data_IF_639538071843
#
_entry.id   IF_639538071843
#
_cell.length_a   1.000
_cell.length_b   1.000
_cell.length_c   1.000
_cell.angle_alpha   90.00
_cell.angle_beta   90.00
_cell.angle_gamma   90.00
#
_symmetry.space_group_name_H-M   'P 1'
#
loop_
_entity.id
_entity.type
_entity.pdbx_description
1 polymer ?
#
# COMPACT_ATOMS: atom_id res chain seq x y z
N UNK A 1 -33.37 23.20 -3.35
CA UNK A 1 -32.16 21.75 -3.79
C UNK A 1 -31.14 21.63 -2.65
N UNK A 2 -31.48 20.33 -2.14
CA UNK A 2 -30.09 19.91 -1.44
C UNK A 2 -28.90 20.38 -1.66
N UNK A 3 -28.31 20.68 -0.04
CA UNK A 3 -26.82 20.92 -0.16
C UNK A 3 -25.96 19.88 -1.07
N UNK A 4 -24.93 19.65 -0.96
CA UNK A 4 -23.62 18.95 -1.20
C UNK A 4 -23.19 17.89 -0.46
N UNK A 5 -23.59 18.09 0.91
CA UNK A 5 -23.57 17.68 2.27
C UNK A 5 -24.64 16.59 2.23
N UNK A 6 -26.26 17.39 2.36
CA UNK A 6 -27.17 16.26 2.53
C UNK A 6 -27.08 15.48 0.82
N UNK A 7 -27.02 15.84 0.01
CA UNK A 7 -26.66 14.96 -0.57
C UNK A 7 -25.81 13.57 -0.86
N UNK A 8 -24.57 13.98 -0.60
CA UNK A 8 -23.51 12.53 -0.16
C UNK A 8 -24.35 11.49 0.62
N UNK A 9 -24.42 12.40 1.89
CA UNK A 9 -25.34 11.55 2.91
C UNK A 9 -26.64 10.77 2.25
N UNK A 10 -27.98 11.70 1.66
CA UNK A 10 -29.07 10.83 1.12
C UNK A 10 -28.56 9.73 0.03
N UNK A 11 -27.25 9.32 -0.50
CA UNK A 11 -26.62 8.68 -1.19
C UNK A 11 -25.78 7.47 -0.30
N UNK A 12 -25.77 7.64 0.78
CA UNK A 12 -25.46 6.54 1.15
C UNK A 12 -23.97 7.07 1.89
N UNK A 13 -23.11 8.20 1.26
CA UNK A 13 -21.64 8.59 1.55
C UNK A 13 -21.47 8.95 3.33
N UNK A 14 -20.80 7.93 3.99
CA UNK A 14 -20.23 8.45 4.91
C UNK A 14 -19.34 10.06 4.91
N UNK A 15 -19.40 10.62 5.42
CA UNK A 15 -18.41 11.76 5.59
C UNK A 15 -17.45 11.55 6.95
N UNK A 16 -16.25 12.60 6.78
CA UNK A 16 -15.35 12.13 7.46
C UNK A 16 -15.66 12.28 8.99
N UNK A 17 -16.66 13.07 9.29
CA UNK A 17 -17.16 13.40 10.43
C UNK A 17 -18.41 12.22 10.43
N UNK A 18 -19.20 11.50 9.86
CA UNK A 18 -19.53 10.71 10.23
C UNK A 18 -19.16 9.20 10.43
N UNK A 19 -17.74 8.98 10.11
CA UNK A 19 -17.48 7.43 10.60
C UNK A 19 -17.15 7.43 11.94
N UNK A 20 -17.56 6.25 12.42
CA UNK A 20 -17.50 5.95 13.72
C UNK A 20 -16.01 5.13 13.82
N UNK A 21 -15.01 6.21 14.18
CA UNK A 21 -13.47 5.33 14.23
C UNK A 21 -12.77 4.23 15.49
N UNK A 22 -14.09 3.88 16.56
CA UNK A 22 -14.02 2.88 17.30
C UNK A 22 -14.71 1.65 16.51
N UNK A 23 -15.75 1.50 15.95
CA UNK A 23 -16.54 0.60 15.85
C UNK A 23 -15.54 0.26 13.87
N UNK A 24 -15.21 1.19 13.48
CA UNK A 24 -13.94 0.45 12.50
C UNK A 24 -13.09 -0.04 13.02
N UNK A 25 -11.84 0.87 14.23
CA UNK A 25 -11.04 0.07 14.82
C UNK A 25 -11.27 -1.80 14.97
N UNK A 26 -12.56 -1.57 15.67
CA UNK A 26 -13.37 -2.94 16.42
C UNK A 26 -13.48 -3.89 14.73
N UNK A 27 -13.86 -2.97 14.09
CA UNK A 27 -14.17 -4.59 12.26
C UNK A 27 -12.98 -4.72 12.34
N UNK A 28 -11.48 -3.88 12.19
CA UNK A 28 -10.12 -4.05 11.60
C UNK A 28 -9.62 -5.26 12.96
N UNK A 29 -9.63 -5.41 13.75
CA UNK A 29 -9.00 -5.74 14.89
C UNK A 29 -9.82 -7.27 15.03
N UNK A 30 -10.94 -7.38 14.97
CA UNK A 30 -11.63 -8.74 14.32
C UNK A 30 -11.23 -9.33 12.84
N UNK A 31 -11.33 -8.59 12.07
CA UNK A 31 -10.80 -9.67 11.13
C UNK A 31 -9.64 -10.15 11.08
N UNK A 32 -8.59 -9.02 11.53
CA UNK A 32 -7.00 -9.71 11.90
C UNK A 32 -7.05 -10.65 12.44
N UNK A 33 -8.07 -10.92 13.57
CA UNK A 33 -7.63 -12.00 14.14
C UNK A 33 -8.12 -13.11 14.07
N UNK A 34 -9.26 -13.26 13.12
CA UNK A 34 -10.08 -14.15 12.27
C UNK A 34 -8.70 -14.64 11.69
N UNK A 35 -7.95 -13.71 10.86
CA UNK A 35 -7.23 -14.06 9.59
C UNK A 35 -5.62 -15.01 10.05
N UNK A 36 -5.36 -14.45 11.49
CA UNK A 36 -3.89 -14.35 12.49
C UNK A 36 -4.54 -16.16 13.02
N UNK A 37 -5.75 -16.64 12.69
CA UNK A 37 -6.16 -17.73 13.58
C UNK A 37 -6.81 -18.80 12.51
N UNK A 38 -6.40 -18.76 10.93
CA UNK A 38 -6.76 -19.06 9.92
C UNK A 38 -8.37 -19.27 10.11
N UNK A 39 -9.14 -18.59 10.54
CA UNK A 39 -10.50 -18.37 10.00
C UNK A 39 -10.96 -17.47 8.71
N UNK A 40 -12.40 -17.69 8.54
CA UNK A 40 -13.15 -16.75 7.42
C UNK A 40 -13.00 -15.38 7.57
N UNK A 41 -11.54 -14.80 7.06
CA UNK A 41 -11.47 -13.15 7.16
C UNK A 41 -11.42 -12.65 5.59
N UNK A 42 -11.46 -11.19 5.44
CA UNK A 42 -11.33 -10.47 4.45
C UNK A 42 -9.54 -10.12 5.06
N UNK A 43 -9.21 -10.34 5.81
CA UNK A 43 -7.75 -10.09 5.90
C UNK A 43 -6.91 -11.40 5.63
N UNK A 44 -6.59 -11.38 5.15
CA UNK A 44 -5.65 -12.89 4.66
C UNK A 44 -4.29 -12.67 6.33
N UNK A 45 -3.81 -12.22 6.06
CA UNK A 45 -2.55 -11.91 7.47
C UNK A 45 -1.76 -12.83 7.19
N UNK A 46 -0.79 -12.90 5.96
CA UNK A 46 -0.22 -13.34 5.64
C UNK A 46 1.18 -13.50 6.28
N UNK A 47 1.81 -14.72 7.03
CA UNK A 47 3.14 -15.10 7.12
C UNK A 47 4.25 -14.76 6.31
N UNK A 48 5.29 -13.83 6.77
CA UNK A 48 6.35 -13.44 6.17
C UNK A 48 7.43 -14.08 6.42
N UNK A 49 7.77 -14.99 7.36
CA UNK A 49 8.94 -15.34 8.14
C UNK A 49 9.60 -14.86 8.58
N UNK A 50 10.04 -13.36 8.31
CA UNK A 50 11.27 -12.68 8.76
C UNK A 50 10.68 -12.18 9.68
N UNK A 51 11.22 -11.76 10.82
CA UNK A 51 11.37 -10.75 11.98
C UNK A 51 12.31 -9.65 11.62
N UNK A 52 12.58 -8.80 13.06
CA UNK A 52 13.18 -7.40 12.88
C UNK A 52 14.14 -7.45 13.96
N UNK A 53 14.27 -8.40 14.60
CA UNK A 53 14.89 -8.67 15.61
C UNK A 53 16.57 -8.72 15.34
N UNK A 54 16.82 -9.33 14.25
CA UNK A 54 18.14 -9.14 13.61
C UNK A 54 19.13 -7.74 13.78
N UNK A 55 19.91 -8.08 14.31
CA UNK A 55 21.16 -6.38 14.33
C UNK A 55 21.63 -6.46 12.72
N UNK A 56 21.47 -5.63 11.71
CA UNK A 56 22.08 -5.34 10.56
C UNK A 56 23.25 -4.68 10.51
N UNK A 57 24.26 -5.27 10.10
CA UNK A 57 25.82 -5.26 9.97
C UNK A 57 25.85 -3.31 9.44
N UNK A 58 26.61 -2.21 10.29
CA UNK A 58 26.85 -1.38 9.33
C UNK A 58 27.99 -1.69 8.16
N UNK A 59 27.62 -0.71 6.70
CA UNK A 59 28.79 -1.11 6.22
C UNK A 59 28.70 -2.28 4.88
N UNK A 60 27.53 -3.36 6.02
CA UNK A 60 27.02 -4.81 4.83
C UNK A 60 26.03 -3.89 3.69
N UNK A 61 26.67 -4.99 2.37
CA UNK A 61 26.16 -4.48 1.32
C UNK A 61 25.41 -6.06 0.71
N UNK A 62 23.87 -5.28 0.09
CA UNK A 62 23.62 -6.64 -0.11
C UNK A 62 23.23 -6.25 -2.02
N UNK A 63 22.87 -7.60 -2.68
CA UNK A 63 22.60 -7.34 -4.09
C UNK A 63 21.15 -7.33 -3.97
N UNK A 64 20.19 -7.13 -4.82
CA UNK A 64 18.76 -7.22 -4.51
C UNK A 64 17.96 -6.59 -5.90
N UNK A 65 17.34 -7.47 -6.35
CA UNK A 65 15.79 -7.47 -7.02
C UNK A 65 14.50 -6.77 -6.81
N UNK A 66 14.04 -6.06 -7.19
CA UNK A 66 12.82 -5.27 -7.08
C UNK A 66 11.76 -5.68 -8.22
N UNK A 67 10.77 -6.07 -8.25
CA UNK A 67 9.98 -6.57 -9.53
C UNK A 67 8.63 -6.27 -8.82
N UNK A 68 7.85 -5.15 -9.12
CA UNK A 68 6.97 -4.49 -8.75
C UNK A 68 5.33 -4.39 -9.84
N UNK A 69 6.12 -4.18 -10.78
CA UNK A 69 5.19 -3.69 -11.90
C UNK A 69 5.65 -4.11 -13.18
N UNK A 70 5.38 -3.03 -14.12
CA UNK A 70 5.93 -3.02 -15.78
C UNK A 70 7.05 -3.11 -15.75
N UNK A 71 8.27 -2.81 -14.76
CA UNK A 71 9.64 -3.14 -14.62
C UNK A 71 10.00 -3.81 -13.55
N UNK A 72 11.32 -4.02 -13.63
CA UNK A 72 11.75 -4.57 -12.43
C UNK A 72 12.93 -3.57 -12.15
N UNK A 73 13.48 -3.73 -11.26
CA UNK A 73 15.29 -3.38 -10.85
C UNK A 73 15.98 -4.27 -10.04
N UNK A 74 17.29 -3.56 -10.28
CA UNK A 74 18.55 -4.67 -9.60
C UNK A 74 19.13 -3.67 -8.84
N UNK A 75 19.81 -3.98 -7.87
CA UNK A 75 20.53 -2.61 -7.23
C UNK A 75 21.98 -3.57 -6.37
N UNK A 76 22.73 -3.00 -5.99
CA UNK A 76 23.52 -2.59 -4.44
C UNK A 76 22.57 -2.02 -3.38
N UNK A 77 22.22 -2.53 -2.43
CA UNK A 77 22.42 -1.55 -1.58
C UNK A 77 22.86 -2.00 0.01
N UNK A 78 23.30 -0.37 0.44
CA UNK A 78 24.54 -0.67 1.72
C UNK A 78 23.24 -0.38 3.10
N UNK A 79 24.23 -0.45 4.27
CA UNK A 79 23.68 -0.24 5.49
C UNK A 79 24.71 1.27 5.95
N UNK A 80 24.77 2.36 6.05
CA UNK A 80 23.07 2.72 6.27
C UNK A 80 22.75 3.20 4.53
N UNK A 81 21.22 2.93 4.34
CA UNK A 81 20.24 2.88 3.01
C UNK A 81 21.12 4.01 1.75
N UNK A 82 22.04 3.29 0.84
CA UNK A 82 22.16 4.15 -0.18
C UNK A 82 22.00 2.74 -1.50
N UNK A 83 21.45 3.37 -2.50
CA UNK A 83 21.14 2.64 -3.67
C UNK A 83 22.08 2.71 -4.33
N UNK A 84 22.93 2.00 -5.07
CA UNK A 84 24.21 1.83 -5.60
C UNK A 84 23.81 0.75 -7.09
N UNK A 85 24.75 1.13 -8.23
CA UNK A 85 24.58 -0.06 -9.50
C UNK A 85 23.35 0.18 -9.94
N UNK A 86 22.31 1.17 -9.66
CA UNK A 86 20.66 0.46 -10.29
C UNK A 86 20.36 0.45 -11.48
N UNK A 87 19.75 -0.44 -11.59
CA UNK A 87 19.02 -0.34 -13.44
C UNK A 87 17.90 -0.98 -13.06
N UNK A 88 17.27 0.04 -14.37
CA UNK A 88 15.25 -0.60 -13.86
C UNK A 88 15.82 -0.91 -15.82
N UNK A 89 14.62 -2.23 -15.80
CA UNK A 89 14.52 -3.20 -17.14
C UNK A 89 12.93 -3.58 -17.20
N UNK A 90 12.33 -3.54 -18.09
CA UNK A 90 11.09 -4.32 -18.58
C UNK A 90 10.53 -5.51 -17.66
N UNK A 91 9.78 -5.64 -16.93
CA UNK A 91 9.32 -7.14 -16.64
C UNK A 91 8.87 -7.72 -17.37
N UNK A 92 9.66 -9.17 -17.50
CA UNK A 92 9.44 -10.25 -18.44
C UNK A 92 7.97 -10.93 -18.51
N UNK A 93 7.51 -10.60 -19.52
CA UNK A 93 6.08 -10.85 -19.75
C UNK A 93 5.32 -9.47 -19.60
N UNK A 94 5.36 -8.59 -19.71
CA UNK A 94 4.86 -7.60 -19.32
C UNK A 94 4.42 -6.46 -20.65
N UNK A 95 5.43 -7.07 -22.00
CA UNK A 95 4.93 -6.40 -22.96
C UNK A 95 4.80 -7.55 -24.13
N UNK A 96 4.54 -8.68 -23.50
CA UNK A 96 4.39 -10.15 -24.09
C UNK A 96 4.63 -11.13 -23.82
N UNK A 97 3.94 -12.62 -24.26
CA UNK A 97 4.26 -13.86 -23.52
C UNK A 97 5.72 -13.98 -23.36
N UNK A 98 6.21 -15.01 -22.45
CA UNK A 98 7.80 -15.31 -22.33
C UNK A 98 7.69 -16.64 -21.65
N UNK A 99 8.94 -17.35 -21.99
CA UNK A 99 8.93 -18.79 -21.23
C UNK A 99 9.65 -18.74 -20.31
N UNK A 100 9.27 -19.53 -19.70
CA UNK A 100 10.45 -20.05 -17.89
C UNK A 100 11.79 -19.41 -18.18
N UNK A 101 12.23 -20.05 -19.17
CA UNK A 101 14.10 -19.77 -19.12
C UNK A 101 13.65 -18.43 -19.60
N UNK A 102 13.38 -17.24 -20.10
CA UNK A 102 13.44 -15.87 -20.38
C UNK A 102 12.97 -14.96 -19.58
N UNK A 103 11.87 -15.50 -18.72
CA UNK A 103 12.14 -15.40 -17.46
C UNK A 103 12.86 -14.81 -16.50
N UNK A 104 13.24 -16.18 -15.82
CA UNK A 104 14.57 -16.18 -15.24
C UNK A 104 15.96 -15.84 -15.70
N UNK A 105 16.31 -15.97 -17.13
CA UNK A 105 17.09 -15.60 -17.71
C UNK A 105 17.38 -14.05 -16.93
N UNK A 106 16.81 -12.98 -17.47
CA UNK A 106 16.78 -11.83 -17.61
C UNK A 106 16.41 -11.31 -16.19
N UNK A 107 16.07 -12.23 -15.11
CA UNK A 107 16.45 -11.54 -13.32
C UNK A 107 17.82 -12.30 -13.31
N UNK A 108 18.16 -13.31 -13.69
CA UNK A 108 19.83 -13.61 -13.70
C UNK A 108 21.07 -13.00 -13.73
N UNK A 109 20.90 -12.80 -14.83
CA UNK A 109 21.66 -11.72 -15.77
C UNK A 109 22.15 -10.14 -14.95
N UNK A 110 20.95 -9.86 -14.28
CA UNK A 110 20.95 -8.49 -13.60
C UNK A 110 21.75 -9.08 -12.33
N UNK A 111 21.18 -9.84 -11.59
CA UNK A 111 21.79 -10.35 -10.42
C UNK A 111 23.39 -11.02 -10.32
N UNK A 112 23.92 -11.70 -11.06
CA UNK A 112 24.74 -12.00 -11.69
C UNK A 112 25.93 -10.55 -11.94
N UNK A 113 25.29 -9.45 -12.35
CA UNK A 113 25.82 -7.80 -12.50
C UNK A 113 26.11 -7.22 -11.43
N UNK A 114 25.70 -7.58 -10.50
CA UNK A 114 25.57 -6.64 -8.48
C UNK A 114 25.92 -7.47 -8.34
N UNK A 115 26.02 -8.97 -7.78
CA UNK A 115 26.01 -9.75 -6.93
C UNK A 115 27.48 -9.52 -6.23
N UNK A 116 28.69 -9.82 -7.23
CA UNK A 116 30.01 -9.39 -6.75
C UNK A 116 30.45 -8.40 -6.16
N UNK A 117 29.18 -7.11 -5.71
CA UNK A 117 29.98 -5.86 -5.17
C UNK A 117 29.04 -6.12 -3.98
N UNK A 118 28.24 -7.23 -3.27
CA UNK A 118 27.43 -7.20 -2.40
C UNK A 118 28.69 -8.12 -1.34
N UNK A 119 27.99 -7.67 -0.33
CA UNK A 119 29.17 -7.91 1.01
C UNK A 119 28.61 -9.45 1.82
N UNK A 120 27.57 -9.74 1.49
CA UNK A 120 26.38 -10.60 2.51
C UNK A 120 26.43 -11.82 1.08
N UNK A 121 25.84 -12.77 1.49
CA UNK A 121 26.05 -14.28 0.76
C UNK A 121 24.45 -13.97 0.22
N UNK A 122 23.27 -13.62 0.97
CA UNK A 122 22.16 -13.43 0.58
C UNK A 122 21.83 -12.63 -0.43
N UNK A 123 20.92 -12.78 -1.33
CA UNK A 123 20.39 -11.84 -2.34
C UNK A 123 18.95 -11.42 -1.62
N UNK A 124 18.70 -10.63 -2.07
CA UNK A 124 17.33 -10.12 -1.60
C UNK A 124 16.52 -9.70 -2.92
N UNK A 125 15.31 -9.99 -3.03
CA UNK A 125 14.05 -9.59 -4.19
C UNK A 125 12.67 -9.36 -3.26
N UNK A 126 12.42 -8.30 -3.70
CA UNK A 126 11.49 -7.73 -3.36
C UNK A 126 10.31 -7.93 -4.32
N UNK A 127 9.05 -9.24 -4.55
CA UNK A 127 8.36 -9.34 -5.27
C UNK A 127 6.72 -9.07 -5.18
N UNK A 128 6.52 -8.29 -5.68
CA UNK A 128 4.82 -7.66 -4.76
C UNK A 128 4.21 -7.91 -6.25
N UNK A 129 3.94 -9.39 -5.82
CA UNK A 129 2.78 -10.18 -6.88
C UNK A 129 2.30 -11.28 -6.05
N UNK A 130 0.97 -12.32 -6.30
CA UNK A 130 0.26 -12.80 -5.27
C UNK A 130 0.78 -13.95 -5.21
N UNK A 131 1.61 -14.37 -3.64
CA UNK A 131 2.56 -15.35 -3.77
C UNK A 131 2.62 -15.56 -1.93
N UNK A 132 3.07 -16.78 -2.00
CA UNK A 132 2.80 -17.50 -0.69
C UNK A 132 4.25 -17.82 -0.77
N UNK A 133 4.93 -17.31 1.20
CA UNK A 133 6.06 -16.65 1.81
C UNK A 133 6.40 -18.17 2.40
N UNK A 134 7.69 -18.88 2.01
CA UNK A 134 7.66 -20.12 2.93
C UNK A 134 8.63 -19.43 4.54
N UNK A 135 8.60 -20.44 5.08
CA UNK A 135 10.21 -20.46 6.61
C UNK A 135 11.17 -20.34 6.19
N UNK A 136 11.53 -20.66 4.53
CA UNK A 136 12.93 -20.25 3.67
C UNK A 136 12.86 -19.29 3.01
N UNK A 137 12.10 -18.15 3.35
CA UNK A 137 12.07 -16.77 2.45
C UNK A 137 11.44 -17.27 1.20
N UNK A 138 11.57 -17.69 0.38
CA UNK A 138 11.25 -18.22 -0.71
C UNK A 138 10.01 -17.91 -0.73
N UNK A 139 9.08 -17.20 -2.30
CA UNK A 139 7.84 -17.19 -2.64
C UNK A 139 7.05 -18.57 -3.69
N UNK A 140 6.08 -19.20 -3.26
CA UNK A 140 5.22 -19.80 -4.45
C UNK A 140 4.47 -18.75 -5.03
N UNK A 141 4.81 -18.04 -6.40
CA UNK A 141 3.65 -17.45 -7.37
C UNK A 141 2.24 -18.32 -7.66
N UNK A 142 1.62 -17.37 -6.68
CA UNK A 142 -0.15 -18.21 -6.68
C UNK A 142 -1.17 -17.66 -8.15
N UNK A 143 -0.66 -16.52 -8.78
CA UNK A 143 -1.40 -16.04 -9.80
C UNK A 143 -0.82 -14.49 -10.17
N UNK A 144 -0.47 -14.31 -11.55
CA UNK A 144 0.10 -13.19 -12.10
C UNK A 144 -0.82 -11.93 -11.66
N UNK A 145 -0.64 -11.09 -11.64
CA UNK A 145 -1.06 -9.35 -11.62
C UNK A 145 -0.83 -8.34 -12.46
N UNK A 146 -1.70 -7.74 -12.60
CA UNK A 146 -0.52 -6.70 -13.57
C UNK A 146 -0.42 -6.56 -14.84
N UNK A 147 -1.27 -8.03 -15.22
CA UNK A 147 -1.46 -8.18 -16.78
C UNK A 147 0.04 -8.39 -17.50
N UNK A 148 0.88 -9.27 -16.47
CA UNK A 148 2.17 -10.20 -16.54
C UNK A 148 1.68 -11.23 -17.12
N UNK A 149 2.51 -11.88 -18.50
CA UNK A 149 2.20 -13.03 -19.48
C UNK A 149 3.33 -13.71 -19.12
N UNK A 150 3.56 -14.74 -18.15
CA UNK A 150 4.51 -15.20 -18.07
C UNK A 150 3.80 -16.98 -17.02
N UNK A 151 2.46 -17.57 -17.94
CA UNK A 151 1.70 -18.68 -17.83
C UNK A 151 3.07 -19.85 -16.04
N UNK A 152 3.61 -20.01 -17.29
CA UNK A 152 4.90 -21.44 -16.80
C UNK A 152 5.39 -20.69 -15.42
N UNK A 153 5.38 -19.67 -14.88
CA UNK A 153 5.94 -19.97 -13.57
C UNK A 153 5.14 -19.63 -12.00
N UNK A 154 3.72 -19.53 -12.53
CA UNK A 154 2.37 -19.91 -11.87
C UNK A 154 2.79 -21.00 -11.34
N UNK A 155 2.56 -21.17 -9.84
CA UNK A 155 2.91 -22.66 -8.56
C UNK A 155 4.33 -22.66 -8.69
N UNK A 156 5.14 -22.10 -9.10
CA UNK A 156 6.82 -22.06 -8.84
C UNK A 156 7.58 -21.59 -7.95
N UNK A 157 8.25 -21.81 -6.92
CA UNK A 157 9.18 -21.43 -6.05
C UNK A 157 10.15 -20.39 -6.62
N UNK A 158 9.79 -19.03 -6.73
CA UNK A 158 10.37 -18.25 -7.78
C UNK A 158 12.46 -17.93 -7.11
N UNK A 159 12.36 -17.99 -6.14
CA UNK A 159 13.97 -17.56 -5.61
C UNK A 159 14.42 -19.01 -5.70
N UNK A 160 14.26 -20.00 -5.25
CA UNK A 160 14.52 -21.62 -5.62
C UNK A 160 15.15 -21.71 -7.20
N UNK A 161 13.59 -20.91 -8.16
CA UNK A 161 13.84 -21.24 -9.69
C UNK A 161 15.12 -20.20 -10.00
N UNK A 162 15.12 -19.13 -9.74
CA UNK A 162 16.17 -17.99 -9.75
C UNK A 162 17.90 -18.24 -9.78
N UNK A 163 17.78 -18.69 -8.00
CA UNK A 163 18.86 -19.36 -7.60
C UNK A 163 19.66 -20.67 -8.46
N UNK A 164 18.87 -21.74 -8.96
CA UNK A 164 19.20 -22.97 -9.98
C UNK A 164 20.04 -22.07 -11.22
N UNK A 165 19.48 -20.99 -11.61
CA UNK A 165 20.08 -20.46 -12.54
C UNK A 165 21.41 -19.57 -12.19
N UNK A 166 21.47 -19.19 -11.56
CA UNK A 166 22.59 -18.52 -10.88
C UNK A 166 24.05 -19.37 -10.41
N UNK A 167 23.50 -20.81 -10.28
CA UNK A 167 24.57 -22.18 -9.78
C UNK A 167 24.24 -22.07 -8.22
N UNK A 168 23.84 -21.54 -7.80
CA UNK A 168 23.37 -22.00 -6.06
C UNK A 168 23.58 -20.28 -5.52
N UNK A 169 23.50 -20.07 -4.29
CA UNK A 169 23.50 -19.08 -3.15
C UNK A 169 22.33 -19.32 -2.39
N UNK A 170 21.73 -18.30 -1.61
CA UNK A 170 20.38 -18.11 -0.71
C UNK A 170 19.60 -17.10 -1.07
N UNK A 171 18.57 -16.59 -1.43
CA UNK A 171 17.72 -15.56 -1.52
C UNK A 171 16.62 -15.37 -0.11
N UNK A 172 16.53 -13.98 -0.16
CA UNK A 172 14.98 -14.12 0.52
C UNK A 172 14.19 -13.10 -0.04
N UNK A 173 12.74 -13.33 -0.30
CA UNK A 173 11.83 -13.07 -1.38
C UNK A 173 11.06 -12.90 -0.05
N UNK A 174 10.40 -10.96 -0.48
CA UNK A 174 9.20 -10.35 0.71
C UNK A 174 8.43 -9.73 -0.46
N UNK A 175 7.94 -9.87 -0.04
CA UNK A 175 6.73 -8.44 -0.25
C UNK A 175 7.14 -7.15 -0.23
N UNK A 176 6.20 -6.17 -1.08
CA UNK A 176 7.07 -4.85 -1.42
C UNK A 176 6.62 -4.11 -0.11
N UNK A 177 5.36 -4.33 0.70
CA UNK A 177 4.74 -4.55 2.01
C UNK A 177 5.24 -4.38 2.99
N UNK A 178 6.19 -5.88 3.20
CA UNK A 178 6.96 -6.63 3.89
C UNK A 178 8.18 -5.36 3.58
N UNK A 179 8.66 -5.08 2.60
CA UNK A 179 10.13 -4.75 2.94
C UNK A 179 9.96 -3.28 2.67
N UNK A 180 8.84 -2.25 2.88
CA UNK A 180 8.37 -1.18 3.50
C UNK A 180 9.25 -0.99 4.42
N UNK A 181 8.15 -1.87 5.71
CA UNK A 181 8.08 -2.19 6.96
C UNK A 181 9.66 -2.23 7.35
N UNK A 182 10.48 -3.18 6.77
CA UNK A 182 12.04 -3.44 6.82
C UNK A 182 12.79 -2.36 6.71
N UNK A 183 12.29 -1.07 5.66
CA UNK A 183 13.38 0.01 5.27
C UNK A 183 12.86 0.28 6.51
N UNK A 184 12.13 0.64 7.11
CA UNK A 184 12.09 1.65 8.26
C UNK A 184 12.96 1.17 9.45
N UNK A 185 13.25 -0.03 9.81
CA UNK A 185 14.50 -0.53 10.19
C UNK A 185 15.50 0.08 9.65
N UNK A 186 16.22 0.13 8.79
CA UNK A 186 17.28 0.47 8.32
C UNK A 186 17.66 2.02 8.70
N UNK A 187 16.46 3.00 8.99
CA UNK A 187 16.82 3.95 9.01
C UNK A 187 16.81 4.68 10.96
N UNK A 188 16.87 3.24 11.77
CA UNK A 188 16.75 3.32 13.44
C UNK A 188 17.92 4.65 13.97
N UNK A 189 18.99 4.49 13.12
CA UNK A 189 20.32 5.34 13.86
C UNK A 189 20.47 4.79 15.53
N UNK A 190 20.55 6.33 15.81
CA UNK A 190 20.44 5.73 17.24
C UNK A 190 19.13 5.58 18.21
N UNK A 191 18.20 5.67 17.32
CA UNK A 191 16.81 5.56 17.81
C UNK A 191 16.15 4.21 18.23
N UNK A 192 15.12 3.83 19.38
CA UNK A 192 14.78 2.59 19.59
C UNK A 192 13.07 2.88 19.46
N UNK A 193 12.51 1.89 18.79
CA UNK A 193 10.88 1.39 18.58
C UNK A 193 10.89 0.07 18.76
N UNK A 194 9.33 0.09 19.60
CA UNK A 194 9.00 -0.82 20.27
C UNK A 194 8.48 -1.73 18.72
N UNK A 195 8.19 -1.62 18.17
CA UNK A 195 7.44 -2.31 16.12
C UNK A 195 7.40 -1.64 15.38
N UNK A 196 7.24 -1.97 14.11
CA UNK A 196 7.02 -1.38 12.95
C UNK A 196 6.05 -1.28 12.18
N UNK A 197 5.76 -0.71 11.68
CA UNK A 197 4.39 -0.84 10.33
C UNK A 197 5.24 -0.61 9.48
N UNK A 198 5.01 -1.05 7.99
CA UNK A 198 4.86 -0.42 6.50
C UNK A 198 3.57 -0.58 5.92
N UNK A 199 3.64 0.67 5.36
CA UNK A 199 2.52 0.91 4.97
C UNK A 199 2.21 1.66 3.34
N UNK A 200 1.51 1.33 2.62
CA UNK A 200 1.88 1.56 1.24
C UNK A 200 0.30 2.21 0.90
N UNK A 201 0.36 3.63 0.20
CA UNK A 201 -0.81 4.08 -0.31
C UNK A 201 -0.74 4.91 -1.51
N UNK A 202 -0.72 4.02 -2.78
CA UNK A 202 -0.27 4.52 -3.55
C UNK A 202 -1.59 4.33 -4.74
N UNK A 203 -1.40 3.69 -5.62
CA UNK A 203 -2.45 3.26 -7.16
C UNK A 203 -3.16 2.41 -5.78
N UNK A 204 -2.54 1.05 -5.02
CA UNK A 204 -3.17 0.66 -4.15
C UNK A 204 -3.30 0.78 -2.79
N UNK A 205 -3.40 0.18 -2.10
CA UNK A 205 -3.06 -0.17 -0.62
C UNK A 205 -2.84 -1.04 0.14
N UNK A 206 -1.51 -1.18 1.18
CA UNK A 206 -1.08 -2.76 2.41
C UNK A 206 -0.67 -2.58 3.64
N UNK A 207 -0.77 -2.95 4.00
CA UNK A 207 0.03 -3.19 5.60
C UNK A 207 0.85 -4.36 5.94
N UNK A 208 2.17 -4.34 6.49
CA UNK A 208 2.94 -5.28 7.03
C UNK A 208 2.51 -4.55 8.71
N UNK A 209 2.99 -5.57 9.40
CA UNK A 209 3.19 -5.20 11.53
C UNK A 209 3.84 -6.32 11.77
N UNK A 210 4.16 -6.00 12.60
CA UNK A 210 5.34 -7.12 13.21
C UNK A 210 4.05 -8.17 14.41
N UNK A 211 4.22 -9.18 14.23
CA UNK A 211 3.10 -9.76 15.11
C UNK A 211 4.23 -10.89 16.18
N UNK A 212 3.58 -11.35 17.66
CA UNK A 212 4.21 -12.19 18.26
C UNK A 212 3.57 -13.19 17.98
N UNK A 213 4.51 -14.12 17.86
CA UNK A 213 3.96 -15.63 16.98
C UNK A 213 2.96 -16.25 18.02
N UNK A 214 3.07 -16.28 19.39
CA UNK A 214 1.82 -16.55 20.05
C UNK A 214 0.80 -15.87 19.93
N UNK A 215 0.57 -15.07 18.70
CA UNK A 215 -0.82 -14.93 18.55
C UNK A 215 -0.93 -15.19 17.06
N UNK A 216 -0.52 -16.14 16.24
CA UNK A 216 -0.42 -16.47 15.12
C UNK A 216 -1.16 -17.53 14.92
N UNK A 217 -2.00 -18.05 14.90
CA UNK A 217 -2.70 -19.46 15.32
C UNK A 217 -2.92 -20.70 14.06
N UNK A 218 -2.85 -20.05 12.95
CA UNK A 218 -2.50 -20.72 12.41
C UNK A 218 -1.38 -21.31 11.88
N UNK A 219 -0.25 -20.93 12.23
CA UNK A 219 0.60 -21.56 12.39
C UNK A 219 1.41 -22.26 13.14
N UNK A 220 1.55 -24.01 13.37
CA UNK A 220 2.14 -24.89 14.70
C UNK A 220 3.81 -24.74 14.57
N UNK A 221 4.56 -24.98 15.71
CA UNK A 221 5.72 -25.14 15.95
C UNK A 221 6.50 -24.01 16.23
N UNK A 222 5.81 -22.41 16.42
CA UNK A 222 6.50 -21.11 16.37
C UNK A 222 6.98 -21.12 17.68
N UNK A 223 8.37 -20.57 17.75
CA UNK A 223 8.53 -20.12 19.14
C UNK A 223 7.63 -19.06 19.77
N UNK A 224 6.74 -19.10 21.19
CA UNK A 224 6.03 -18.24 21.53
C UNK A 224 6.26 -16.72 21.71
N UNK A 225 7.66 -16.87 22.07
CA UNK A 225 8.40 -15.95 22.67
C UNK A 225 9.12 -14.80 21.30
N UNK A 226 9.05 -14.99 20.11
CA UNK A 226 9.11 -15.10 18.90
C UNK A 226 8.42 -13.74 18.40
N UNK A 227 8.84 -13.39 17.27
CA UNK A 227 7.57 -12.49 16.07
C UNK A 227 7.83 -12.70 15.02
N UNK A 228 7.42 -12.38 14.22
CA UNK A 228 7.41 -12.35 13.27
C UNK A 228 6.74 -11.20 11.99
N UNK A 229 7.35 -10.79 10.33
CA UNK A 229 6.18 -9.42 10.04
C UNK A 229 4.87 -10.29 9.31
N UNK A 230 3.91 -9.69 9.53
CA UNK A 230 2.74 -10.10 8.91
C UNK A 230 1.94 -9.02 7.78
N UNK A 231 2.32 -9.60 6.92
CA UNK A 231 1.28 -9.24 5.40
C UNK A 231 -0.20 -9.42 5.56
N UNK A 232 -1.12 -8.10 5.55
CA UNK A 232 -1.99 -8.02 5.96
C UNK A 232 -3.14 -8.35 4.61
N UNK A 233 -2.71 -8.06 3.93
CA UNK A 233 -3.28 -8.04 2.60
C UNK A 233 -4.86 -6.43 2.51
N UNK A 234 -4.52 -5.61 3.62
CA UNK A 234 -5.40 -5.12 3.86
C UNK A 234 -6.20 -3.89 3.29
N UNK A 235 -6.14 -4.14 1.92
CA UNK A 235 -7.11 -3.53 0.66
C UNK A 235 -8.12 -4.46 0.64
N UNK A 236 -8.41 -5.94 1.20
CA UNK A 236 -9.33 -6.53 1.03
C UNK A 236 -9.92 -6.49 2.60
N UNK A 237 -10.13 -5.62 3.50
CA UNK A 237 -11.42 -5.06 4.19
C UNK A 237 -12.30 -4.72 3.55
N UNK A 238 -12.98 -5.84 3.79
CA UNK A 238 -14.76 -5.97 3.57
C UNK A 238 -15.68 -5.25 4.09
N UNK A 239 -15.97 -5.33 5.59
CA UNK A 239 -16.59 -4.59 6.96
C UNK A 239 -16.62 -3.17 6.54
N UNK A 240 -16.50 -2.31 5.77
CA UNK A 240 -16.47 -0.82 5.53
C UNK A 240 -17.48 -0.62 4.86
N UNK A 241 -18.38 -0.10 5.40
CA UNK A 241 -19.65 0.57 4.40
C UNK A 241 -19.45 1.72 3.15
N UNK A 242 -20.35 0.73 2.40
CA UNK A 242 -19.52 1.56 1.14
C UNK A 242 -20.72 2.12 0.57
N UNK A 243 -20.43 3.37 -0.18
CA UNK A 243 -21.62 4.28 -0.74
C UNK A 243 -21.84 3.97 -2.23
N UNK A 244 -23.08 3.87 -2.96
CA UNK A 244 -23.93 3.86 -3.87
C UNK A 244 -22.76 4.51 -4.95
N UNK A 245 -21.46 5.19 -4.46
CA UNK A 245 -20.90 5.85 -5.19
C UNK A 245 -19.70 5.01 -5.62
N UNK A 246 -19.25 4.24 -4.19
CA UNK A 246 -18.01 2.96 -4.34
C UNK A 246 -18.74 2.16 -5.17
N UNK A 247 -19.82 1.66 -4.74
CA UNK A 247 -20.37 0.52 -5.34
C UNK A 247 -20.55 0.74 -7.11
N UNK A 248 -20.93 1.62 -7.76
CA UNK A 248 -21.12 2.34 -9.04
C UNK A 248 -19.90 2.38 -9.14
N UNK A 249 -18.41 2.90 -8.84
CA UNK A 249 -17.14 2.50 -9.36
C UNK A 249 -16.56 1.51 -9.30
N UNK A 250 -16.72 0.56 -8.28
CA UNK A 250 -16.12 -0.84 -8.50
C UNK A 250 -16.73 -1.63 -9.56
N UNK A 251 -18.17 -1.49 -9.39
CA UNK A 251 -18.77 -2.22 -11.17
C UNK A 251 -17.96 -2.24 -11.87
N UNK A 252 -17.43 -0.64 -11.86
CA UNK A 252 -16.58 -0.67 -13.98
C UNK A 252 -15.24 -0.61 -13.46
N UNK A 253 -14.43 -1.78 -12.63
CA UNK A 253 -13.65 -2.09 -12.68
C UNK A 253 -13.30 -3.95 -13.00
N UNK A 254 -12.59 -3.78 -13.50
CA UNK A 254 -11.80 -5.68 -14.01
C UNK A 254 -12.29 -6.48 -13.11
N UNK A 255 -12.20 -6.08 -11.93
CA UNK A 255 -12.10 -6.89 -10.66
C UNK A 255 -13.33 -6.50 -9.17
N UNK A 256 -14.85 -6.61 -9.55
CA UNK A 256 -15.76 -6.10 -9.04
C UNK A 256 -15.84 -7.15 -7.52
N UNK A 257 -16.20 -6.24 -6.36
CA UNK A 257 -16.58 -6.50 -5.39
C UNK A 257 -14.71 -7.23 -4.69
N UNK A 258 -13.89 -7.27 -5.33
CA UNK A 258 -12.32 -7.25 -4.63
C UNK A 258 -11.70 -6.10 -4.12
N UNK A 259 -10.94 -6.16 -3.17
CA UNK A 259 -10.14 -5.52 -2.39
C UNK A 259 -11.15 -4.01 -2.13
N UNK A 260 -12.40 -4.11 -1.57
CA UNK A 260 -13.17 -3.05 -0.99
C UNK A 260 -12.58 -1.80 -0.35
N UNK A 261 -12.14 -1.84 0.35
CA UNK A 261 -11.30 -0.70 1.09
C UNK A 261 -10.11 -0.09 0.28
N UNK A 262 -9.17 -0.76 -0.19
CA UNK A 262 -8.29 0.01 -1.34
C UNK A 262 -9.01 1.19 -2.04
N UNK A 263 -10.28 0.28 -3.00
CA UNK A 263 -10.53 0.81 -3.82
C UNK A 263 -11.25 2.63 -3.33
N UNK A 264 -11.54 2.46 -1.97
CA UNK A 264 -12.34 3.49 -0.96
C UNK A 264 -11.37 4.70 -0.52
N UNK A 265 -9.70 4.14 -0.68
CA UNK A 265 -8.75 5.07 -0.10
C UNK A 265 -7.43 5.17 -1.29
N UNK A 266 -7.38 4.45 -2.28
CA UNK A 266 -6.05 4.32 -2.97
C UNK A 266 -6.24 4.99 -4.04
N UNK A 267 -5.38 5.70 -4.58
CA UNK A 267 -5.17 6.70 -5.79
C UNK A 267 -5.51 6.02 -7.15
N UNK A 268 -5.55 4.51 -7.15
CA UNK A 268 -6.31 3.98 -8.67
C UNK A 268 -7.63 4.39 -8.24
N UNK A 269 -8.30 4.88 -7.23
CA UNK A 269 -10.17 4.84 -7.20
C UNK A 269 -10.62 6.46 -7.16
N UNK A 270 -10.16 6.93 -6.38
CA UNK A 270 -10.33 8.45 -5.69
C UNK A 270 -11.02 8.95 -6.96
N UNK A 271 -10.22 9.03 -8.33
CA UNK A 271 -10.74 9.73 -9.27
C UNK A 271 -12.16 9.19 -9.71
N UNK A 272 -12.14 7.56 -9.64
CA UNK A 272 -13.36 7.26 -10.28
C UNK A 272 -14.67 7.22 -9.45
N UNK A 273 -14.13 7.41 -7.97
CA UNK A 273 -15.63 7.72 -7.05
C UNK A 273 -15.73 9.22 -7.23
N UNK A 274 -15.12 10.33 -7.23
CA UNK A 274 -15.54 11.41 -7.61
C UNK A 274 -16.08 11.63 -8.83
N UNK A 275 -15.77 10.83 -9.79
CA UNK A 275 -16.68 11.06 -11.22
C UNK A 275 -18.20 10.70 -11.25
N UNK A 276 -17.87 9.58 -10.02
CA UNK A 276 -19.32 8.65 -9.65
C UNK A 276 -20.31 10.01 -9.01
N UNK A 277 -19.70 10.52 -8.02
CA UNK A 277 -20.12 11.61 -7.02
C UNK A 277 -21.19 12.70 -7.84
N UNK A 278 -19.93 12.63 -9.08
CA UNK A 278 -20.77 14.27 -10.07
C UNK A 278 -21.31 14.32 -11.16
N UNK A 279 -21.35 12.62 -11.54
CA UNK A 279 -22.62 12.19 -12.31
C UNK A 279 -23.82 12.64 -11.20
N UNK A 280 -24.11 11.27 -10.53
CA UNK A 280 -25.71 11.63 -9.85
C UNK A 280 -25.55 12.85 -9.29
N UNK A 281 -24.80 13.52 -9.39
CA UNK A 281 -24.59 15.33 -8.66
C UNK A 281 -25.33 16.15 -9.84
N UNK A 282 -25.07 15.64 -11.19
CA UNK A 282 -25.37 15.92 -12.63
C UNK A 282 -26.96 15.67 -12.71
N UNK A 283 -27.30 14.43 -13.16
CA UNK A 283 -28.99 13.86 -13.30
C UNK A 283 -29.64 14.62 -11.79
N UNK A 284 -29.26 14.95 -10.66
CA UNK A 284 -29.74 15.34 -9.68
C UNK A 284 -30.23 17.18 -9.96
N UNK A 285 -29.68 17.41 -11.02
CA UNK A 285 -29.81 18.81 -11.70
C UNK A 285 -29.32 19.48 -10.76
N UNK A 286 -27.76 19.75 -10.29
CA UNK A 286 -26.96 20.41 -9.15
C UNK A 286 -26.27 21.02 -10.05
N UNK A 287 -25.80 21.08 -11.32
CA UNK A 287 -24.92 21.80 -12.09
C UNK A 287 -26.03 22.02 -13.21
N UNK A 288 -25.32 23.12 -13.60
CA UNK A 288 -25.47 23.86 -14.90
C UNK A 288 -25.68 23.06 -16.22
N UNK A 289 -26.47 23.06 -17.03
CA UNK A 289 -26.78 22.25 -18.62
C UNK A 289 -25.32 21.66 -19.05
N UNK A 290 -24.58 23.24 -19.08
CA UNK A 290 -23.08 22.94 -19.62
C UNK A 290 -22.09 21.38 -19.11
N UNK A 291 -22.44 22.04 -17.57
CA UNK A 291 -21.26 21.29 -16.88
C UNK A 291 -21.57 19.77 -16.67
N UNK A 292 -23.83 19.73 -16.77
CA UNK A 292 -23.73 18.43 -16.49
C UNK A 292 -23.69 17.86 -17.41
N UNK A 293 -23.72 18.59 -18.90
CA UNK A 293 -23.15 17.87 -20.08
C UNK A 293 -21.84 16.81 -20.11
N UNK A 294 -20.99 18.19 -19.66
CA UNK A 294 -19.58 17.69 -19.53
C UNK A 294 -19.03 16.76 -19.10
N UNK A 295 -19.68 16.69 -17.87
CA UNK A 295 -19.68 15.43 -16.99
C UNK A 295 -19.87 14.11 -17.48
N UNK A 296 -20.97 14.30 -18.21
CA UNK A 296 -21.73 12.99 -18.59
C UNK A 296 -20.97 12.53 -19.98
N UNK A 297 -19.71 13.79 -20.34
CA UNK A 297 -19.12 13.15 -21.61
C UNK A 297 -18.06 12.42 -20.94
N UNK A 298 -17.30 12.30 -19.26
CA UNK A 298 -16.12 11.80 -18.85
C UNK A 298 -16.39 9.94 -18.90
N UNK A 299 -15.77 9.62 -19.73
CA UNK A 299 -15.56 8.06 -19.78
C UNK A 299 -15.03 7.49 -18.53
N UNK A 300 -13.61 8.09 -17.93
CA UNK A 300 -12.70 8.28 -16.75
C UNK A 300 -12.52 9.35 -15.99
N UNK A 301 -11.99 9.45 -14.62
CA UNK A 301 -11.35 10.88 -14.31
C UNK A 301 -10.22 10.07 -13.54
N UNK A 302 -8.79 10.43 -13.68
CA UNK A 302 -7.71 10.04 -13.42
C UNK A 302 -7.27 10.98 -11.95
N UNK A 303 -7.44 10.19 -10.76
CA UNK A 303 -7.07 11.24 -9.84
C UNK A 303 -6.41 12.38 -9.26
N UNK A 304 -5.64 12.37 -10.16
CA UNK A 304 -4.34 13.21 -9.66
C UNK A 304 -4.67 14.43 -10.60
N UNK A 305 -5.89 14.57 -11.73
CA UNK A 305 -6.94 15.15 -11.89
C UNK A 305 -7.91 15.72 -10.70
N UNK A 306 -8.66 15.30 -10.68
CA UNK A 306 -9.38 15.09 -9.93
C UNK A 306 -9.22 15.55 -8.27
N UNK A 307 -8.05 15.42 -7.98
CA UNK A 307 -7.46 16.33 -6.78
C UNK A 307 -6.86 17.62 -6.99
N UNK A 308 -6.08 17.35 -7.74
CA UNK A 308 -5.82 18.99 -8.59
C UNK A 308 -6.93 20.08 -8.47
N UNK A 309 -7.90 19.41 -8.86
CA UNK A 309 -8.85 20.53 -9.57
C UNK A 309 -9.67 20.88 -7.69
N UNK A 310 -9.43 19.90 -7.14
CA UNK A 310 -10.32 19.98 -5.80
C UNK A 310 -9.89 20.79 -4.98
N UNK A 311 -8.32 20.84 -5.28
CA UNK A 311 -7.17 21.42 -4.44
C UNK A 311 -7.09 23.08 -4.99
N UNK A 312 -7.74 23.31 -5.96
CA UNK A 312 -8.01 24.48 -7.36
C UNK A 312 -6.12 24.55 -7.45
N UNK A 313 -5.33 23.68 -7.18
CA UNK A 313 -4.25 23.89 -7.82
C UNK A 313 -4.18 23.74 -9.51
N UNK A 314 -3.21 24.04 -10.18
CA UNK A 314 -2.74 24.28 -11.61
C UNK A 314 -1.31 24.29 -11.47
N UNK A 315 -1.20 23.31 -12.14
CA UNK A 315 0.77 22.88 -12.55
C UNK A 315 0.95 23.57 -13.40
N UNK A 316 1.97 24.57 -13.43
CA UNK A 316 2.47 25.29 -14.38
C UNK A 316 2.82 24.20 -15.79
N UNK A 317 2.37 24.78 -16.96
CA UNK A 317 2.27 24.65 -18.26
C UNK A 317 1.43 23.04 -18.57
N UNK A 318 0.61 22.48 -17.52
CA UNK A 318 -1.29 21.66 -18.11
C UNK A 318 -1.84 22.25 -17.26
N UNK A 319 -2.88 22.45 -18.26
CA UNK A 319 -4.27 22.97 -18.27
C UNK A 319 -4.93 21.72 -17.43
N UNK A 320 -5.76 21.48 -16.63
CA UNK A 320 -6.83 20.75 -15.83
C UNK A 320 -8.02 20.69 -16.77
N UNK A 321 -8.10 19.20 -17.17
CA UNK A 321 -8.85 18.97 -18.31
C UNK A 321 -10.46 18.99 -17.68
N UNK A 322 -10.54 19.45 -16.44
CA UNK A 322 -12.07 19.31 -15.80
C UNK A 322 -12.46 21.40 -16.06
N UNK A 323 -10.98 22.36 -16.22
CA UNK A 323 -11.22 23.24 -16.15
C UNK A 323 -12.56 23.75 -17.08
N UNK A 324 -12.47 23.37 -18.42
CA UNK A 324 -13.36 23.57 -19.13
C UNK A 324 -14.87 23.10 -19.00
N UNK A 325 -15.01 22.34 -17.89
CA UNK A 325 -16.26 21.93 -17.57
C UNK A 325 -16.98 22.61 -17.00
N UNK A 326 -16.13 22.43 -15.90
CA UNK A 326 -16.62 23.60 -14.82
C UNK A 326 -15.77 25.38 -15.12
N UNK A 327 -16.55 25.82 -15.91
CA UNK A 327 -16.05 27.18 -16.54
C UNK A 327 -16.64 28.13 -15.38
N UNK A 328 -17.97 27.89 -15.24
CA UNK A 328 -18.64 28.69 -13.82
C UNK A 328 -18.06 28.04 -12.62
N UNK A 329 -18.02 29.38 -11.85
CA UNK A 329 -17.57 29.45 -10.75
C UNK A 329 -18.63 29.10 -9.87
N UNK A 330 -19.91 28.80 -9.66
CA UNK A 330 -20.80 27.87 -9.23
C UNK A 330 -20.54 26.76 -9.10
N UNK A 331 -20.51 26.36 -10.48
CA UNK A 331 -20.70 25.07 -10.57
C UNK A 331 -18.83 24.42 -10.16
N UNK A 332 -18.09 24.97 -10.59
CA UNK A 332 -16.56 24.29 -9.98
C UNK A 332 -16.70 24.71 -8.05
N UNK A 333 -17.01 25.63 -7.66
CA UNK A 333 -17.24 25.53 -6.02
C UNK A 333 -18.36 24.28 -5.52
N UNK A 334 -19.39 24.31 -6.41
CA UNK A 334 -20.39 22.81 -5.71
C UNK A 334 -19.39 21.25 -6.58
N UNK A 335 -18.91 21.30 -7.81
CA UNK A 335 -17.99 20.07 -8.16
C UNK A 335 -16.64 20.23 -7.11
N UNK A 336 -16.13 20.95 -6.10
CA UNK A 336 -15.21 21.22 -5.26
C UNK A 336 -16.09 20.72 -3.67
N UNK A 337 -17.12 20.93 -3.43
CA UNK A 337 -17.62 20.78 -2.18
C UNK A 337 -18.33 19.13 -2.43
N UNK A 338 -18.58 18.67 -3.20
CA UNK A 338 -19.20 17.12 -3.91
C UNK A 338 -17.73 16.54 -3.81
N UNK A 339 -16.64 16.80 -4.10
CA UNK A 339 -15.01 16.42 -4.22
C UNK A 339 -14.43 15.93 -3.35
N UNK A 340 -14.23 17.04 -2.05
CA UNK A 340 -13.01 17.13 -1.51
C UNK A 340 -13.47 15.94 -0.14
N UNK A 341 -14.31 16.24 0.32
CA UNK A 341 -15.24 14.76 1.40
C UNK A 341 -14.78 13.18 0.57
N UNK A 342 -14.36 13.71 -0.78
CA UNK A 342 -14.11 11.91 -0.82
C UNK A 342 -12.48 11.96 -0.59
N UNK A 343 -11.94 12.81 -0.27
CA UNK A 343 -10.42 12.83 0.09
C UNK A 343 -10.11 12.81 1.37
N UNK A 344 -11.22 13.73 2.15
CA UNK A 344 -11.36 13.96 3.64
C UNK A 344 -11.46 12.14 4.15
N UNK A 345 -12.66 11.66 3.95
CA UNK A 345 -12.97 10.07 4.18
C UNK A 345 -11.80 9.07 3.75
N UNK A 346 -11.13 9.70 2.87
CA UNK A 346 -9.93 8.58 2.46
C UNK A 346 -8.78 8.76 3.57
N UNK A 347 -8.24 10.13 4.16
CA UNK A 347 -7.41 10.43 5.26
C UNK A 347 -7.78 10.06 6.20
N UNK A 348 -9.37 9.59 6.84
CA UNK A 348 -10.36 9.13 7.98
C UNK A 348 -9.93 8.25 7.76
N UNK A 349 -10.19 7.32 7.11
CA UNK A 349 -10.18 5.78 7.10
C UNK A 349 -8.85 5.26 7.03
N UNK A 350 -7.62 5.83 6.54
CA UNK A 350 -6.73 5.86 6.23
C UNK A 350 -5.71 5.64 7.78
N UNK A 351 -6.53 6.49 8.65
CA UNK A 351 -6.26 7.20 10.13
C UNK A 351 -6.37 6.02 10.71
N UNK A 352 -8.20 5.29 11.01
CA UNK A 352 -8.09 4.18 11.59
C UNK A 352 -7.60 3.15 11.51
N UNK A 353 -7.40 2.58 9.88
CA UNK A 353 -6.76 1.93 9.25
C UNK A 353 -5.48 1.32 10.16
N UNK A 354 -4.78 2.24 10.12
CA UNK A 354 -3.08 2.56 10.66
C UNK A 354 -3.26 2.49 12.28
N UNK A 355 -4.68 3.03 13.34
CA UNK A 355 -4.35 2.44 14.46
C UNK A 355 -4.56 1.27 14.92
N UNK A 356 -5.46 0.74 13.61
CA UNK A 356 -6.24 -0.47 14.30
C UNK A 356 -4.72 -1.53 14.35
N UNK A 357 -3.53 -1.37 13.30
CA UNK A 357 -2.31 -2.10 12.97
C UNK A 357 -1.59 -1.93 14.84
N UNK A 358 -1.31 -0.67 14.55
CA UNK A 358 -0.61 -0.04 16.05
C UNK A 358 -1.11 -0.70 17.41
N UNK A 359 -2.50 -1.45 17.72
CA UNK A 359 -2.97 -1.82 18.68
C UNK A 359 -2.92 -3.00 18.55
N UNK A 360 -3.08 -3.75 17.20
CA UNK A 360 -3.29 -5.14 16.94
C UNK A 360 -1.35 -5.33 17.25
N UNK A 361 -0.31 -4.69 17.52
CA UNK A 361 1.05 -4.80 17.68
C UNK A 361 0.88 -4.94 18.94
N UNK A 362 0.26 -4.15 20.04
CA UNK A 362 -0.02 -4.32 21.33
C UNK A 362 1.69 -3.76 22.12
N UNK A 363 2.11 -2.81 21.05
CA UNK A 363 3.19 -2.27 21.65
C UNK A 363 3.09 -0.53 21.53
N UNK A 364 4.36 0.19 21.67
CA UNK A 364 4.02 1.76 21.73
C UNK A 364 3.60 2.21 23.16
N UNK A 365 3.76 1.07 24.66
CA UNK A 365 3.28 2.10 25.43
C UNK A 365 4.28 3.02 26.70
N UNK A 366 5.20 3.34 25.73
CA UNK A 366 6.89 4.15 25.97
C UNK A 366 6.80 4.61 24.95
N UNK A 367 6.63 6.19 25.51
CA UNK A 367 7.00 7.15 24.20
C UNK A 367 8.74 7.44 24.16
N UNK A 368 9.44 7.22 24.44
CA UNK A 368 10.97 6.98 24.29
C UNK A 368 11.16 5.80 23.29
N UNK A 369 10.42 4.89 23.07
CA UNK A 369 10.11 3.68 22.55
C UNK A 369 9.02 3.20 21.41
N UNK A 370 8.55 4.97 20.64
CA UNK A 370 6.81 4.51 20.01
C UNK A 370 7.50 3.17 18.64
N UNK A 371 6.25 2.80 18.10
CA UNK A 371 5.69 2.25 16.90
C UNK A 371 6.40 3.01 15.77
N UNK A 372 7.24 2.63 14.56
CA UNK A 372 7.75 3.28 13.70
C UNK A 372 6.84 3.09 12.85
N UNK A 373 5.88 3.67 11.92
CA UNK A 373 5.20 3.98 11.32
C UNK A 373 6.13 4.27 9.54
N UNK A 374 6.49 3.21 8.83
CA UNK A 374 7.30 4.07 7.52
C UNK A 374 5.73 3.50 6.34
N UNK A 375 5.88 4.50 5.93
CA UNK A 375 4.59 5.17 5.26
C UNK A 375 5.02 5.37 3.61
N UNK A 376 4.42 4.70 2.85
CA UNK A 376 5.00 4.84 1.37
C UNK A 376 4.02 5.27 0.34
N UNK A 377 4.05 5.76 -0.72
CA UNK A 377 3.00 6.15 -1.94
C UNK A 377 2.45 7.36 -2.50
N UNK A 378 2.59 7.46 -3.56
CA UNK A 378 2.04 9.19 -4.14
C UNK A 378 0.39 9.47 -3.31
N UNK A 379 -0.52 8.55 -2.63
CA UNK A 379 -1.37 9.28 -2.36
C UNK A 379 -1.86 9.78 -0.99
N UNK A 380 -0.68 9.17 -0.51
CA UNK A 380 -0.20 9.57 1.06
C UNK A 380 0.08 10.96 0.60
N UNK A 381 1.69 11.02 -0.21
CA UNK A 381 2.26 12.53 -0.07
C UNK A 381 2.30 13.35 -0.61
N UNK A 382 1.05 13.12 -1.76
CA UNK A 382 0.97 13.93 -2.78
C UNK A 382 -0.18 14.42 -3.10
N UNK A 383 -1.25 14.29 -2.08
CA UNK A 383 -2.64 14.42 -2.19
C UNK A 383 -2.76 15.91 -2.18
N UNK A 384 -3.79 16.62 -2.65
CA UNK A 384 -3.30 18.46 -2.18
C UNK A 384 -4.86 18.89 -1.90
N UNK A 385 -6.04 18.30 -2.10
CA UNK A 385 -7.31 18.16 -1.95
C UNK A 385 -7.61 18.92 -0.25
N UNK A 386 -6.97 17.81 -0.06
CA UNK A 386 -6.68 17.95 1.59
C UNK A 386 -5.39 17.80 2.09
N UNK A 387 -5.30 18.40 3.51
CA UNK A 387 -3.89 18.32 4.02
C UNK A 387 -3.82 16.54 4.43
N UNK A 388 -3.52 15.87 3.78
CA UNK A 388 -3.66 14.34 4.38
C UNK A 388 -2.49 13.69 5.08
N UNK A 389 -1.62 13.87 5.01
CA UNK A 389 -0.94 13.19 6.15
C UNK A 389 -0.98 13.81 7.28
N UNK A 390 -1.05 15.32 7.77
CA UNK A 390 -1.53 16.49 8.87
C UNK A 390 -2.92 15.71 9.20
N UNK A 391 -4.01 15.27 8.63
CA UNK A 391 -5.20 14.64 8.93
C UNK A 391 -5.04 13.78 9.79
N UNK A 392 -4.41 12.47 8.90
CA UNK A 392 -3.95 11.04 9.48
C UNK A 392 -2.99 11.48 10.70
N UNK A 393 -2.14 12.13 11.11
CA UNK A 393 -1.40 12.22 12.29
C UNK A 393 -2.48 12.57 13.46
N UNK A 394 -3.04 13.69 12.93
CA UNK A 394 -3.92 14.78 13.71
C UNK A 394 -5.00 13.44 14.15
N UNK A 395 -5.48 12.46 13.37
CA UNK A 395 -6.34 11.54 13.51
C UNK A 395 -6.17 10.14 14.42
N UNK A 396 -4.98 10.01 14.40
CA UNK A 396 -4.00 9.14 14.71
C UNK A 396 -3.75 9.31 16.44
N UNK A 397 -3.47 10.59 16.81
CA UNK A 397 -3.02 11.63 17.89
C UNK A 397 -4.51 11.11 18.92
N UNK A 398 -5.27 11.36 18.26
CA UNK A 398 -6.56 11.31 19.08
C UNK A 398 -6.76 9.51 19.16
N UNK A 399 -6.75 9.10 18.23
CA UNK A 399 -7.18 7.41 18.89
C UNK A 399 -6.11 6.79 19.21
N UNK A 400 -5.02 7.08 19.09
CA UNK A 400 -3.58 6.25 19.65
C UNK A 400 -3.31 7.03 21.40
N UNK A 401 -2.62 8.12 21.12
CA UNK A 401 -1.85 8.87 22.08
C UNK A 401 -3.15 9.19 23.32
N UNK A 402 -3.95 10.24 23.34
CA UNK A 402 -4.70 10.55 23.96
C UNK A 402 -5.77 9.80 24.47
N UNK A 403 -6.36 8.68 23.40
CA UNK A 403 -7.25 7.39 24.21
C UNK A 403 -6.74 6.48 24.77
N UNK A 404 -5.03 6.16 24.50
CA UNK A 404 -4.78 4.62 25.00
C UNK A 404 -3.13 4.79 24.97
N UNK A 405 -2.78 5.81 25.29
CA UNK A 405 -1.57 5.98 25.55
C UNK A 405 -0.56 4.95 24.55
N UNK A 406 -0.82 4.95 23.50
CA UNK A 406 -0.19 4.19 22.33
C UNK A 406 1.03 5.19 21.40
N UNK A 407 1.96 4.89 21.63
CA UNK A 407 2.68 6.04 20.76
C UNK A 407 3.44 5.50 19.70
N UNK A 408 3.89 6.57 18.77
CA UNK A 408 3.69 6.02 17.24
C UNK A 408 4.80 7.56 16.86
N UNK A 409 5.40 7.30 15.76
CA UNK A 409 6.20 8.02 15.03
C UNK A 409 6.16 7.71 13.75
N UNK A 410 5.42 8.23 12.31
CA UNK A 410 5.48 8.11 10.86
C UNK A 410 6.91 8.60 10.55
N UNK A 411 7.97 8.08 10.27
CA UNK A 411 9.16 7.93 10.02
C UNK A 411 9.53 9.01 8.92
N UNK A 412 10.34 9.42 8.40
CA UNK A 412 10.67 9.67 6.96
C UNK A 412 10.49 8.98 5.68
N UNK A 413 10.09 9.41 4.89
CA UNK A 413 9.84 8.68 3.92
C UNK A 413 10.87 7.96 3.11
N UNK A 414 11.62 6.53 3.31
CA UNK A 414 12.24 5.81 2.81
C UNK A 414 12.25 5.69 1.22
N UNK A 415 13.44 6.62 0.38
CA UNK A 415 14.06 6.23 -0.80
C UNK A 415 13.87 5.34 -1.10
N UNK A 416 13.44 4.47 -2.38
CA UNK A 416 13.65 3.01 -2.76
C UNK A 416 13.06 2.22 -1.57
N UNK A 417 12.15 2.22 -0.94
CA UNK A 417 12.00 1.63 -0.01
C UNK A 417 11.65 0.02 -0.02
N UNK A 418 11.46 -0.46 -1.38
CA UNK A 418 11.18 -2.43 -1.53
C UNK A 418 13.05 -2.56 -1.77
N UNK A 419 13.55 -1.87 -2.32
CA UNK A 419 14.95 -2.17 -2.28
C UNK A 419 16.09 -2.40 -1.08
N UNK A 420 15.66 -1.29 -0.74
CA UNK A 420 16.27 -0.87 0.75
C UNK A 420 15.68 -2.34 2.07
N UNK A 421 14.19 -2.55 1.89
CA UNK A 421 13.69 -4.06 2.62
C UNK A 421 14.47 -5.23 2.52
N UNK A 422 14.34 -5.41 0.96
CA UNK A 422 14.59 -6.72 0.54
C UNK A 422 16.23 -6.79 0.64
N UNK A 423 17.12 -5.82 1.13
CA UNK A 423 18.47 -5.91 1.39
C UNK A 423 18.42 -6.37 3.06
N UNK A 424 17.23 -5.40 3.55
CA UNK A 424 17.27 -6.13 5.49
C UNK A 424 17.03 -7.36 5.17
N UNK A 425 16.22 -7.63 4.57
CA UNK A 425 15.64 -9.30 4.69
C UNK A 425 16.87 -10.40 4.39
N UNK A 426 17.59 -9.67 3.12
CA UNK A 426 18.61 -10.51 3.02
C UNK A 426 19.92 -10.90 4.11
N UNK A 427 20.10 -9.41 4.42
CA UNK A 427 20.95 -9.35 5.98
C UNK A 427 20.98 -10.11 7.29
N UNK A 428 18.80 -9.89 7.69
CA UNK A 428 18.73 -10.64 8.99
C UNK A 428 18.94 -12.29 8.54
#
# INVERSE_FOLDING_TARGET
>A
MKTPEEFLEANGFTTAAGIDRQKMIALFLSEMEKGLKGESSSLRMIPAYVGVNGRVPSGAKAAVLDAGGTNFRSAVVSIPPKVEERRNQPMPGSRSPVSEDEFYAAFADELRRVAPLATTPRFGWCFSYNADVTPGLDARLNCWTKGIQAPAIVGQYVGSELLKRMGGGSIAVVNDTVATLLAAKATEGDRTYSSYIGFILGTGTNTAYVAKNRNILKLEGLDPEGSMIINAESGSMDKVARSRFDEAMDQKQPDPGHNPFEKMISGGYLGGIGLEVWKAAAKAGMFSEKAAAGIGGLGSLETIDFDNFCAAFRKEGRANPLDDIFASADDAKRARRLGVPVFERAAVLTAVHLAAFCIKSGEGADASAPIAINADGSTYYKTRAVPFDATVRRELDDMLVKRRNIHYEIVPQVDDAPMVGAAIAAML
#
